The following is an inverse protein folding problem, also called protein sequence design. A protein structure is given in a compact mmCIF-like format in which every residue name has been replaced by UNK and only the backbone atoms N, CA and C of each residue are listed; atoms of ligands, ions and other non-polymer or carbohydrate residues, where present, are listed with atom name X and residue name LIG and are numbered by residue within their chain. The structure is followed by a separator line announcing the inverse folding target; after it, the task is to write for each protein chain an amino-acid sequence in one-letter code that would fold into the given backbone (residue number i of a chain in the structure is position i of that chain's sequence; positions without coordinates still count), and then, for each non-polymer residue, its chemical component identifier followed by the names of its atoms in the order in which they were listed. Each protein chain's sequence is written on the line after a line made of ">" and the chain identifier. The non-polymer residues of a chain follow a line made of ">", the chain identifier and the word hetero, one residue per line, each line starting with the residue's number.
data_IF_376795687678
#
_entry.id   IF_376795687678
#
_cell.length_a   1.000
_cell.length_b   1.000
_cell.length_c   1.000
_cell.angle_alpha   90.00
_cell.angle_beta   90.00
_cell.angle_gamma   90.00
#
_symmetry.space_group_name_H-M   'P 1'
#
loop_
_entity.id
_entity.type
_entity.pdbx_description
1 polymer ?
#
# COMPACT_ATOMS: atom_id res chain seq x y z
N UNK A 1 -83.07 32.27 51.58
CA UNK A 1 -81.80 31.08 51.96
C UNK A 1 -81.55 29.89 51.08
N UNK A 2 -80.53 30.01 50.64
CA UNK A 2 -79.70 28.95 49.76
C UNK A 2 -79.06 28.38 51.06
N UNK A 3 -79.65 27.21 51.05
CA UNK A 3 -78.87 25.80 51.90
C UNK A 3 -77.38 25.62 51.43
N UNK A 4 -76.97 25.83 52.38
CA UNK A 4 -75.28 25.36 52.66
C UNK A 4 -74.51 24.07 51.68
N UNK A 5 -75.12 22.85 51.19
CA UNK A 5 -74.71 22.08 51.15
C UNK A 5 -74.18 22.01 49.08
N UNK A 6 -74.85 23.02 48.53
CA UNK A 6 -74.46 22.95 46.99
C UNK A 6 -72.77 23.42 46.95
N UNK A 7 -72.06 24.19 47.83
CA UNK A 7 -71.02 25.06 47.80
C UNK A 7 -69.87 24.14 47.96
N UNK A 8 -69.96 23.14 48.96
CA UNK A 8 -69.06 21.94 49.58
C UNK A 8 -68.95 21.23 48.41
N UNK A 9 -69.87 20.53 47.25
CA UNK A 9 -69.94 19.75 46.42
C UNK A 9 -69.07 20.26 45.24
N UNK A 10 -69.12 21.49 44.70
CA UNK A 10 -68.46 22.32 43.52
C UNK A 10 -66.88 22.23 44.52
N UNK A 11 -66.89 22.22 45.55
CA UNK A 11 -65.01 22.14 45.79
C UNK A 11 -64.12 21.32 45.20
N UNK A 12 -64.92 20.14 45.91
CA UNK A 12 -64.85 18.76 45.68
C UNK A 12 -64.26 18.31 44.58
N UNK A 13 -64.96 18.80 43.19
CA UNK A 13 -65.00 18.10 42.13
C UNK A 13 -64.40 18.85 41.52
N UNK A 14 -63.69 20.63 41.56
CA UNK A 14 -62.43 20.35 41.45
C UNK A 14 -61.31 20.28 41.37
N UNK A 15 -60.89 20.05 42.60
CA UNK A 15 -59.82 19.23 43.20
C UNK A 15 -59.41 18.08 42.89
N UNK A 16 -60.71 16.83 42.27
CA UNK A 16 -60.46 15.47 41.91
C UNK A 16 -60.12 15.58 40.38
N UNK A 17 -60.62 17.21 39.50
CA UNK A 17 -60.07 16.94 38.77
C UNK A 17 -59.15 17.74 38.15
N UNK A 18 -58.20 18.42 38.59
CA UNK A 18 -56.85 18.82 38.89
C UNK A 18 -55.84 18.06 39.45
N UNK A 19 -56.54 16.53 40.02
CA UNK A 19 -55.89 15.66 40.64
C UNK A 19 -55.19 14.90 39.31
N UNK A 20 -56.38 14.53 38.79
CA UNK A 20 -56.27 13.20 37.71
C UNK A 20 -55.59 14.23 36.62
N UNK A 21 -55.37 15.48 35.98
CA UNK A 21 -55.13 16.23 34.54
C UNK A 21 -53.88 16.43 35.25
N UNK A 22 -53.10 15.95 36.48
CA UNK A 22 -51.40 16.10 36.81
C UNK A 22 -51.27 14.55 36.65
N UNK A 23 -51.58 13.75 37.41
CA UNK A 23 -51.70 12.29 37.06
C UNK A 23 -51.03 12.41 35.52
N UNK A 24 -52.69 12.66 34.52
CA UNK A 24 -52.02 12.00 33.17
C UNK A 24 -50.81 12.86 32.64
N UNK A 25 -50.99 14.06 32.97
CA UNK A 25 -49.66 14.83 32.31
C UNK A 25 -48.45 14.25 32.76
N UNK A 26 -48.08 13.97 34.25
CA UNK A 26 -46.24 13.62 34.87
C UNK A 26 -46.52 11.67 33.73
N UNK A 27 -47.95 10.80 33.48
CA UNK A 27 -47.96 10.12 32.65
C UNK A 27 -47.24 10.14 31.32
N UNK A 28 -47.58 11.33 30.88
CA UNK A 28 -47.49 11.44 29.35
C UNK A 28 -46.26 11.85 29.11
N UNK A 29 -45.53 12.89 30.36
CA UNK A 29 -43.97 13.13 30.28
C UNK A 29 -43.40 12.28 30.37
N UNK A 30 -43.31 10.82 31.44
CA UNK A 30 -42.90 9.84 32.06
C UNK A 30 -43.06 8.67 30.34
N UNK A 31 -43.64 8.52 29.27
CA UNK A 31 -43.98 8.11 28.09
C UNK A 31 -42.57 8.97 27.08
N UNK A 32 -43.25 10.10 27.22
CA UNK A 32 -41.78 11.05 26.70
C UNK A 32 -40.67 10.69 26.93
N UNK A 33 -40.27 10.42 27.88
CA UNK A 33 -38.77 10.26 28.80
C UNK A 33 -38.57 8.93 28.18
N UNK A 34 -39.20 7.89 28.07
CA UNK A 34 -38.83 6.75 28.25
C UNK A 34 -38.88 5.95 26.66
N UNK A 35 -39.70 6.85 25.79
CA UNK A 35 -39.67 7.00 24.19
C UNK A 35 -38.10 7.75 23.84
N UNK A 36 -37.81 9.10 24.45
CA UNK A 36 -36.87 9.50 24.10
C UNK A 36 -35.23 8.65 24.91
N UNK A 37 -35.36 8.11 25.52
CA UNK A 37 -34.77 7.02 26.48
C UNK A 37 -34.24 5.88 25.70
N UNK A 38 -35.22 5.27 24.84
CA UNK A 38 -35.27 3.93 24.16
C UNK A 38 -34.29 4.72 23.24
N UNK A 39 -34.72 5.58 22.26
CA UNK A 39 -34.44 5.95 21.18
C UNK A 39 -33.18 6.66 20.70
N UNK A 40 -32.78 6.78 22.18
CA UNK A 40 -31.39 7.79 22.45
C UNK A 40 -30.45 6.45 22.46
N UNK A 41 -30.56 5.55 23.14
CA UNK A 41 -29.68 3.56 23.46
C UNK A 41 -29.68 3.14 21.83
N UNK A 42 -31.10 3.01 21.01
CA UNK A 42 -31.20 2.88 20.09
C UNK A 42 -30.08 3.23 18.85
N UNK A 43 -30.05 4.87 18.81
CA UNK A 43 -29.09 5.08 18.02
C UNK A 43 -27.53 5.26 18.32
N UNK A 44 -27.34 5.73 19.88
CA UNK A 44 -26.16 4.95 20.41
C UNK A 44 -25.52 3.37 19.54
N UNK A 45 -26.43 2.16 19.50
CA UNK A 45 -25.89 1.14 18.95
C UNK A 45 -25.55 0.86 17.61
N UNK A 46 -26.79 1.82 16.99
CA UNK A 46 -26.74 1.34 15.69
C UNK A 46 -25.28 2.70 14.98
N UNK A 47 -25.06 3.51 16.31
CA UNK A 47 -23.87 3.91 15.13
C UNK A 47 -22.60 3.46 15.87
N UNK A 48 -22.79 2.14 17.04
CA UNK A 48 -21.48 1.42 17.17
C UNK A 48 -21.27 0.13 16.57
N UNK A 49 -22.77 -0.14 15.76
CA UNK A 49 -22.67 -1.29 15.46
C UNK A 49 -22.02 -1.08 13.73
N UNK A 50 -22.35 0.73 13.38
CA UNK A 50 -21.81 1.26 11.88
C UNK A 50 -20.69 1.34 12.00
N UNK A 51 -19.69 1.69 12.80
CA UNK A 51 -18.63 1.91 13.36
C UNK A 51 -17.84 0.55 13.09
N UNK A 52 -18.04 -0.51 13.72
CA UNK A 52 -17.65 -1.99 13.47
C UNK A 52 -18.09 -2.73 12.54
N UNK A 53 -18.84 -2.76 11.93
CA UNK A 53 -19.00 -2.88 10.26
C UNK A 53 -18.14 -2.34 9.30
N UNK A 54 -17.93 -0.67 9.61
CA UNK A 54 -16.86 -0.02 9.07
C UNK A 54 -15.50 -0.41 9.04
N UNK A 55 -15.35 -0.44 10.18
CA UNK A 55 -13.76 -1.42 10.61
C UNK A 55 -13.44 -2.63 10.00
N UNK A 56 -14.66 -3.68 10.42
CA UNK A 56 -14.35 -4.54 9.60
C UNK A 56 -14.22 -4.73 8.10
N UNK A 57 -15.18 -3.93 7.41
CA UNK A 57 -14.83 -3.79 5.88
C UNK A 57 -13.70 -2.75 5.38
N UNK A 58 -13.07 -2.60 6.15
CA UNK A 58 -12.01 -1.42 5.73
C UNK A 58 -10.41 -2.61 6.29
N UNK A 59 -10.50 -3.52 7.29
CA UNK A 59 -9.88 -4.30 7.43
C UNK A 59 -9.27 -5.56 6.45
N UNK A 60 -10.36 -5.93 5.58
CA UNK A 60 -11.27 -7.14 5.05
C UNK A 60 -10.07 -6.40 4.17
N UNK A 61 -10.54 -5.30 3.04
CA UNK A 61 -9.64 -4.87 2.31
C UNK A 61 -8.33 -4.44 2.04
N UNK A 62 -7.93 -3.94 3.63
CA UNK A 62 -6.65 -3.59 3.65
C UNK A 62 -5.90 -5.18 3.50
N UNK A 63 -6.14 -6.11 4.39
CA UNK A 63 -5.90 -7.70 4.10
C UNK A 63 -5.79 -8.09 2.72
N UNK A 64 -6.82 -8.34 1.90
CA UNK A 64 -6.79 -8.25 0.55
C UNK A 64 -5.78 -7.18 -0.42
N UNK A 65 -5.77 -6.06 0.11
CA UNK A 65 -4.54 -5.39 -0.67
C UNK A 65 -3.30 -6.07 -0.75
N UNK A 66 -3.14 -6.36 1.15
CA UNK A 66 -1.59 -7.10 1.35
C UNK A 66 -1.20 -8.08 0.62
N UNK A 67 -2.09 -9.17 0.55
CA UNK A 67 -2.56 -9.98 -0.35
C UNK A 67 -1.96 -10.01 -1.79
N UNK A 68 -2.05 -9.41 -2.09
CA UNK A 68 -2.48 -8.96 -3.74
C UNK A 68 -1.36 -8.44 -3.95
N UNK A 69 -0.33 -7.52 -3.47
CA UNK A 69 0.89 -7.01 -3.16
C UNK A 69 2.22 -7.75 -2.74
N UNK A 70 1.72 -8.92 -1.39
CA UNK A 70 2.44 -9.84 -1.52
C UNK A 70 2.57 -10.80 -2.84
N UNK A 71 1.51 -11.69 -3.35
CA UNK A 71 1.57 -12.51 -4.43
C UNK A 71 2.13 -11.41 -5.40
N UNK A 72 2.28 -10.01 -5.93
CA UNK A 72 2.57 -9.73 -6.87
C UNK A 72 4.18 -9.64 -6.79
N UNK A 73 5.02 -9.46 -5.56
CA UNK A 73 6.15 -9.24 -5.44
C UNK A 73 6.71 -10.73 -5.13
N UNK A 74 6.40 -11.61 -4.63
CA UNK A 74 6.55 -13.02 -4.46
C UNK A 74 6.77 -13.43 -6.02
N UNK A 75 6.01 -12.99 -7.21
CA UNK A 75 5.94 -13.59 -8.50
C UNK A 75 7.14 -12.71 -9.48
N UNK A 76 7.10 -11.65 -8.91
CA UNK A 76 8.58 -10.67 -9.25
C UNK A 76 9.88 -11.61 -9.04
N UNK A 77 10.02 -11.66 -7.65
CA UNK A 77 10.91 -12.92 -6.93
C UNK A 77 11.46 -13.75 -7.32
N UNK A 78 10.61 -14.75 -8.13
CA UNK A 78 10.16 -16.06 -8.23
C UNK A 78 11.42 -15.81 -9.97
N UNK A 79 10.72 -14.77 -10.45
CA UNK A 79 10.80 -14.51 -11.66
C UNK A 79 12.83 -14.21 -12.15
N UNK A 80 13.31 -13.08 -10.71
CA UNK A 80 14.77 -13.51 -10.85
C UNK A 80 15.27 -14.36 -10.20
N UNK A 81 15.00 -14.80 -10.00
CA UNK A 81 15.20 -16.55 -9.24
C UNK A 81 15.86 -16.86 -10.32
N UNK A 82 14.44 -17.78 -11.20
CA UNK A 82 14.77 -18.43 -11.92
C UNK A 82 16.10 -17.49 -12.84
N UNK A 83 16.06 -16.72 -12.98
CA UNK A 83 16.95 -16.07 -14.34
C UNK A 83 18.54 -15.71 -13.92
N UNK A 84 18.26 -16.05 -11.95
CA UNK A 84 19.67 -15.80 -11.62
C UNK A 84 20.26 -17.01 -11.70
N UNK A 85 19.65 -18.57 -12.38
CA UNK A 85 19.71 -19.29 -12.29
C UNK A 85 19.96 -20.16 -13.88
N UNK A 86 19.41 -19.86 -14.54
CA UNK A 86 19.42 -20.30 -16.21
C UNK A 86 20.26 -20.61 -16.68
N UNK A 87 20.92 -21.57 -16.71
CA UNK A 87 21.76 -21.80 -17.47
C UNK A 87 22.47 -21.34 -18.91
N UNK A 88 21.45 -21.00 -19.70
CA UNK A 88 21.60 -19.99 -21.20
C UNK A 88 22.08 -18.67 -20.68
N UNK A 89 21.36 -17.83 -19.48
CA UNK A 89 21.78 -16.44 -19.52
C UNK A 89 23.43 -16.46 -18.94
N UNK A 90 23.64 -17.57 -18.06
CA UNK A 90 25.03 -17.64 -17.59
C UNK A 90 25.96 -18.07 -18.95
N UNK A 91 25.35 -19.02 -19.84
CA UNK A 91 26.73 -18.98 -20.35
C UNK A 91 26.44 -18.05 -21.80
N UNK A 92 25.43 -17.29 -22.09
CA UNK A 92 25.85 -16.10 -23.08
C UNK A 92 26.26 -14.82 -22.27
N UNK A 93 25.89 -14.79 -20.91
CA UNK A 93 26.89 -13.82 -20.61
C UNK A 93 28.30 -13.96 -19.99
N UNK A 94 28.70 -15.41 -19.77
CA UNK A 94 30.25 -15.59 -20.30
C UNK A 94 30.05 -15.87 -21.32
N UNK A 95 30.62 -15.77 -22.48
CA UNK A 95 30.33 -15.50 -24.01
C UNK A 95 30.99 -14.17 -24.11
N UNK A 96 29.67 -13.30 -23.78
CA UNK A 96 29.57 -12.08 -23.72
C UNK A 96 31.08 -11.11 -23.16
N UNK A 97 31.91 -11.18 -21.83
CA UNK A 97 32.74 -11.22 -20.89
C UNK A 97 34.28 -11.74 -21.81
N UNK A 98 34.15 -12.60 -22.70
CA UNK A 98 34.97 -13.49 -23.37
C UNK A 98 35.73 -12.54 -24.54
N UNK A 99 35.42 -11.75 -25.08
CA UNK A 99 35.45 -10.93 -26.17
C UNK A 99 35.13 -10.83 -27.46
N UNK A 100 35.28 -10.56 -28.86
CA UNK A 100 35.10 -10.37 -30.14
C UNK A 100 33.88 -11.14 -30.61
N UNK A 101 34.08 -12.19 -30.06
CA UNK A 101 33.22 -13.57 -30.75
C UNK A 101 31.78 -13.39 -29.70
N UNK A 102 31.43 -12.14 -29.25
CA UNK A 102 30.32 -12.11 -28.33
C UNK A 102 29.07 -11.37 -29.11
N UNK A 103 28.84 -10.91 -30.45
CA UNK A 103 27.59 -10.45 -31.14
C UNK A 103 26.64 -10.76 -30.96
N UNK A 104 26.88 -12.87 -31.25
CA UNK A 104 25.71 -13.33 -31.04
C UNK A 104 25.27 -13.48 -29.94
N UNK A 105 26.24 -13.54 -28.75
CA UNK A 105 25.74 -13.61 -27.44
C UNK A 105 24.98 -12.47 -26.91
N UNK A 106 25.54 -11.24 -27.65
CA UNK A 106 24.92 -9.94 -27.00
C UNK A 106 23.52 -9.53 -27.35
N UNK A 107 23.55 -10.10 -28.74
CA UNK A 107 21.92 -10.25 -29.41
C UNK A 107 20.76 -11.08 -28.75
N UNK A 108 21.37 -11.86 -28.44
CA UNK A 108 20.39 -12.81 -27.59
C UNK A 108 20.19 -12.62 -26.88
N UNK A 109 21.26 -11.89 -25.29
CA UNK A 109 20.85 -11.51 -24.45
C UNK A 109 19.86 -9.98 -24.84
N UNK A 110 19.77 -9.32 -25.10
CA UNK A 110 19.22 -8.13 -25.82
C UNK A 110 17.83 -8.41 -26.38
N UNK A 111 17.99 -9.92 -27.05
CA UNK A 111 16.37 -10.04 -27.38
C UNK A 111 16.04 -10.57 -26.14
N UNK A 112 15.93 -11.26 -25.41
CA UNK A 112 15.71 -11.86 -24.14
C UNK A 112 15.21 -11.00 -23.19
N UNK A 113 16.06 -9.51 -23.36
CA UNK A 113 16.00 -8.43 -22.37
C UNK A 113 14.77 -7.53 -23.09
N UNK A 114 14.18 -7.80 -24.29
CA UNK A 114 13.63 -6.98 -24.54
C UNK A 114 11.87 -7.48 -24.77
N UNK A 115 12.33 -8.87 -24.68
CA UNK A 115 10.89 -10.10 -24.34
C UNK A 115 10.98 -9.70 -22.88
N UNK A 116 11.18 -9.52 -21.89
CA UNK A 116 10.92 -9.23 -20.42
C UNK A 116 10.27 -8.21 -20.67
N UNK A 117 10.92 -7.54 -21.28
CA UNK A 117 10.02 -5.67 -21.03
C UNK A 117 8.89 -5.32 -20.99
N UNK A 118 8.18 -6.77 -22.49
CA UNK A 118 6.78 -6.53 -23.36
C UNK A 118 6.00 -6.94 -21.89
N UNK A 119 4.86 -5.78 -21.87
CA UNK A 119 3.76 -5.68 -20.63
C UNK A 119 4.02 -5.15 -20.22
N UNK A 120 5.72 -4.52 -19.81
CA UNK A 120 5.51 -2.97 -18.79
C UNK A 120 5.48 -3.61 -17.79
N UNK A 121 6.49 -5.12 -17.76
CA UNK A 121 6.85 -5.48 -16.55
C UNK A 121 8.12 -4.81 -15.58
N UNK A 122 8.70 -4.53 -16.19
CA UNK A 122 10.29 -4.05 -16.02
C UNK A 122 10.33 -2.24 -16.65
N UNK A 123 10.34 -1.88 -16.24
CA UNK A 123 10.84 -0.47 -16.97
C UNK A 123 12.20 -0.26 -17.43
N UNK A 124 13.15 -0.84 -16.91
CA UNK A 124 14.39 -1.04 -17.41
C UNK A 124 14.72 -2.48 -16.58
N UNK A 125 15.88 -2.70 -17.22
CA UNK A 125 16.81 -4.18 -17.39
C UNK A 125 18.16 -3.56 -17.70
N UNK A 126 19.00 -4.03 -16.73
CA UNK A 126 20.38 -3.98 -17.07
C UNK A 126 21.36 -4.55 -16.39
N UNK A 127 22.47 -5.12 -17.10
CA UNK A 127 23.34 -5.88 -17.18
C UNK A 127 24.41 -5.06 -16.62
N UNK A 128 25.47 -5.66 -15.38
CA UNK A 128 26.25 -5.27 -15.41
C UNK A 128 27.63 -6.17 -15.17
N UNK A 129 29.22 -5.68 -15.30
CA UNK A 129 29.86 -6.83 -14.93
C UNK A 129 31.04 -6.43 -13.37
N UNK A 130 31.24 -7.61 -13.00
CA UNK A 130 32.01 -7.38 -11.51
C UNK A 130 32.43 -6.16 -11.03
N UNK A 131 33.15 -5.05 -11.89
CA UNK A 131 33.84 -3.98 -11.76
C UNK A 131 32.38 -2.75 -11.70
N UNK A 132 31.45 -2.93 -11.83
CA UNK A 132 29.90 -2.59 -11.62
C UNK A 132 29.37 -1.63 -13.43
N UNK A 133 30.42 -1.58 -14.19
CA UNK A 133 30.19 -1.75 -15.23
C UNK A 133 29.18 -1.69 -16.49
N UNK A 134 28.62 -1.06 -16.50
CA UNK A 134 27.40 -1.95 -17.20
C UNK A 134 27.72 -2.65 -18.85
N UNK A 135 27.43 -3.56 -19.25
CA UNK A 135 27.77 -4.62 -20.49
C UNK A 135 26.47 -4.03 -21.22
N UNK A 136 25.06 -4.09 -20.62
CA UNK A 136 23.82 -3.79 -21.82
C UNK A 136 22.86 -3.51 -20.94
N UNK A 137 22.26 -2.68 -21.66
CA UNK A 137 20.39 -2.34 -20.97
C UNK A 137 19.55 -1.89 -22.00
N UNK A 138 18.43 -2.56 -21.52
CA UNK A 138 16.92 -2.47 -22.45
C UNK A 138 16.30 -0.81 -21.36
N UNK A 139 15.71 0.01 -22.18
CA UNK A 139 16.63 0.49 -22.79
C UNK A 139 17.87 0.82 -22.86
N UNK A 140 18.41 1.18 -23.75
CA UNK A 140 19.87 1.56 -24.36
C UNK A 140 20.21 2.91 -23.35
N UNK A 141 21.19 2.68 -22.96
CA UNK A 141 21.70 3.87 -22.41
C UNK A 141 23.31 3.93 -21.73
N UNK A 142 23.57 5.63 -21.83
CA UNK A 142 25.61 5.29 -21.54
C UNK A 142 25.64 5.48 -20.35
N UNK A 143 24.38 6.36 -19.61
CA UNK A 143 25.32 7.19 -18.08
C UNK A 143 25.86 5.95 -17.15
N UNK A 144 26.30 6.24 -15.91
CA UNK A 144 27.25 5.52 -14.96
C UNK A 144 25.97 5.19 -14.12
N UNK A 145 25.97 4.39 -13.12
CA UNK A 145 25.01 3.94 -12.07
C UNK A 145 25.45 4.50 -11.02
N UNK A 146 24.75 5.48 -10.65
CA UNK A 146 24.68 5.81 -9.39
C UNK A 146 24.90 5.08 -7.80
N UNK A 147 25.70 5.88 -6.92
CA UNK A 147 26.18 5.53 -5.83
C UNK A 147 25.27 4.26 -5.20
N UNK A 148 23.98 4.43 -5.12
CA UNK A 148 23.15 3.71 -4.27
C UNK A 148 23.01 2.47 -5.42
N UNK A 149 23.00 2.43 -6.55
CA UNK A 149 22.90 1.12 -7.16
C UNK A 149 24.18 0.26 -7.28
N UNK A 150 25.69 1.19 -7.50
CA UNK A 150 26.81 0.45 -7.07
C UNK A 150 27.07 -0.16 -6.01
N UNK A 151 26.46 0.30 -5.22
CA UNK A 151 26.46 -0.19 -3.22
C UNK A 151 25.86 -1.80 -3.78
N UNK A 152 25.05 -1.37 -3.98
CA UNK A 152 23.58 -2.75 -4.39
C UNK A 152 24.48 -4.06 -5.66
N UNK A 153 24.84 -3.57 -6.53
CA UNK A 153 25.51 -4.03 -7.50
C UNK A 153 27.08 -5.01 -6.62
N UNK A 154 27.54 -4.19 -5.76
CA UNK A 154 28.53 -4.94 -5.17
C UNK A 154 28.07 -5.77 -3.66
N UNK A 155 26.95 -5.51 -3.29
CA UNK A 155 26.61 -6.06 -2.24
C UNK A 155 26.06 -7.31 -2.97
N UNK A 156 24.73 -7.65 -4.00
CA UNK A 156 24.70 -8.94 -4.77
C UNK A 156 25.81 -9.87 -5.24
N UNK A 157 27.25 -9.13 -5.32
CA UNK A 157 28.14 -9.97 -6.00
C UNK A 157 28.74 -10.53 -5.00
N UNK A 158 28.70 -10.27 -3.94
CA UNK A 158 29.56 -10.15 -2.34
C UNK A 158 28.45 -11.59 -1.29
N UNK A 159 27.55 -11.56 -1.79
CA UNK A 159 26.28 -12.28 -0.74
C UNK A 159 25.88 -13.59 -1.80
N UNK A 160 26.45 -13.33 -3.59
CA UNK A 160 25.58 -14.27 -4.50
C UNK A 160 24.31 -14.35 -4.36
N UNK A 161 23.56 -13.65 -3.52
CA UNK A 161 21.89 -13.20 -3.15
C UNK A 161 21.51 -12.50 -4.02
N UNK A 162 19.88 -12.55 -4.16
CA UNK A 162 19.38 -11.46 -4.71
C UNK A 162 18.87 -10.36 -3.97
N UNK A 163 19.25 -9.23 -4.16
CA UNK A 163 18.19 -8.31 -3.24
C UNK A 163 17.20 -7.72 -3.94
N UNK A 164 16.54 -6.75 -2.68
CA UNK A 164 15.58 -6.03 -3.25
C UNK A 164 15.99 -4.82 -2.84
N UNK A 165 15.90 -3.71 -3.87
CA UNK A 165 15.93 -1.95 -2.77
C UNK A 165 14.51 -1.68 -3.30
N UNK A 166 13.97 -1.32 -1.87
CA UNK A 166 12.15 -1.12 -1.50
C UNK A 166 12.21 0.13 -2.82
N UNK A 167 11.06 0.79 -2.66
CA UNK A 167 10.67 2.16 -3.46
C UNK A 167 11.35 3.18 -2.97
N UNK A 168 12.70 3.85 -3.73
CA UNK A 168 13.12 4.48 -3.57
C UNK A 168 13.29 6.09 -5.09
N UNK A 169 13.97 7.22 -4.74
CA UNK A 169 13.64 7.97 -5.89
C UNK A 169 15.19 7.70 -6.58
N UNK A 170 15.24 7.50 -7.84
CA UNK A 170 16.44 7.06 -8.91
C UNK A 170 16.98 8.79 -8.82
N UNK A 171 18.40 8.08 -8.84
CA UNK A 171 19.51 9.14 -9.78
C UNK A 171 19.28 10.10 -10.19
N UNK A 172 18.19 9.86 -11.13
CA UNK A 172 17.91 10.41 -12.36
C UNK A 172 16.95 10.80 -12.53
N UNK A 173 16.40 12.29 -12.60
CA UNK A 173 14.68 12.40 -12.83
C UNK A 173 14.18 12.89 -11.53
N UNK A 174 14.48 11.90 -10.37
CA UNK A 174 13.51 11.88 -9.39
C UNK A 174 12.50 10.64 -9.67
N UNK A 175 12.43 9.96 -10.41
CA UNK A 175 11.29 8.95 -11.23
C UNK A 175 11.41 8.03 -9.42
N UNK A 176 10.34 7.48 -8.93
CA UNK A 176 10.27 6.63 -8.24
C UNK A 176 10.13 4.84 -8.60
N UNK A 177 11.19 4.10 -8.34
CA UNK A 177 11.36 2.71 -8.59
C UNK A 177 11.77 1.68 -7.36
N UNK A 178 11.60 0.72 -7.83
CA UNK A 178 11.75 -0.29 -7.27
C UNK A 178 12.87 -1.56 -8.02
N UNK A 179 14.11 -1.89 -7.43
CA UNK A 179 14.51 -2.83 -7.79
C UNK A 179 15.01 -3.93 -7.32
N UNK A 180 15.14 -4.50 -8.40
CA UNK A 180 15.71 -6.14 -7.87
C UNK A 180 16.72 -6.49 -8.84
N UNK A 181 18.08 -6.99 -7.80
CA UNK A 181 18.99 -6.69 -8.20
C UNK A 181 19.73 -8.45 -8.02
N UNK A 182 20.46 -9.38 -8.88
CA UNK A 182 20.80 -10.75 -8.50
C UNK A 182 21.78 -10.79 -9.55
N UNK A 183 22.64 -11.58 -8.87
CA UNK A 183 23.72 -12.49 -9.35
C UNK A 183 23.42 -13.66 -10.56
N UNK A 184 24.27 -12.80 -11.46
CA UNK A 184 24.26 -14.50 -12.96
C UNK A 184 25.55 -14.84 -12.36
N UNK A 185 25.12 -16.21 -12.92
CA UNK A 185 26.73 -17.42 -12.56
C UNK A 185 27.02 -17.94 -13.90
N UNK A 186 28.31 -18.28 -13.78
CA UNK A 186 28.81 -19.24 -15.08
C UNK A 186 28.12 -20.70 -14.83
N UNK A 187 27.47 -21.55 -15.59
CA UNK A 187 27.85 -22.73 -15.87
C UNK A 187 28.13 -24.02 -14.57
N UNK A 188 29.56 -23.62 -14.85
CA UNK A 188 30.36 -24.11 -13.74
C UNK A 188 30.95 -23.49 -12.94
N UNK A 189 30.79 -22.29 -12.30
CA UNK A 189 30.97 -21.43 -11.09
C UNK A 189 29.81 -20.90 -10.47
N UNK A 190 30.48 -21.17 -8.99
CA UNK A 190 29.51 -20.93 -8.24
C UNK A 190 29.88 -19.26 -7.98
N UNK A 191 30.94 -18.81 -8.31
CA UNK A 191 31.10 -17.42 -8.54
C UNK A 191 30.21 -16.45 -9.16
N UNK A 192 29.54 -15.15 -9.18
CA UNK A 192 29.40 -14.94 -9.43
C UNK A 192 30.36 -13.70 -11.38
N UNK A 193 29.71 -14.13 -12.05
CA UNK A 193 30.38 -13.44 -13.24
C UNK A 193 30.00 -11.84 -13.75
N UNK A 194 28.51 -11.54 -13.56
CA UNK A 194 27.39 -10.69 -13.77
C UNK A 194 26.32 -10.10 -13.13
N UNK A 195 25.73 -8.87 -12.71
CA UNK A 195 24.64 -8.81 -12.09
C UNK A 195 23.95 -8.42 -12.78
N UNK A 196 22.34 -8.61 -12.67
CA UNK A 196 21.67 -8.36 -13.23
C UNK A 196 20.42 -7.47 -12.45
N UNK A 197 20.04 -6.26 -12.78
CA UNK A 197 19.26 -5.01 -12.70
C UNK A 197 18.18 -5.44 -13.16
N UNK A 198 16.55 -5.49 -12.00
CA UNK A 198 15.43 -5.31 -12.94
C UNK A 198 15.28 -4.32 -12.44
N UNK A 199 14.23 -3.02 -13.21
CA UNK A 199 13.91 -2.15 -12.41
C UNK A 199 12.35 -2.03 -12.68
N UNK A 200 11.75 -1.28 -11.84
CA UNK A 200 9.84 -1.84 -11.79
C UNK A 200 9.41 -0.27 -11.80
N UNK A 201 8.59 0.49 -12.34
CA UNK A 201 8.01 1.49 -12.64
C UNK A 201 6.66 1.14 -11.44
N UNK A 202 6.34 1.76 -10.24
CA UNK A 202 5.52 1.25 -9.54
C UNK A 202 4.13 1.75 -9.73
N UNK A 203 4.08 2.63 -10.89
CA UNK A 203 3.12 3.90 -11.17
C UNK A 203 2.07 2.82 -12.16
N UNK A 204 2.82 1.55 -13.30
CA UNK A 204 2.21 0.67 -14.04
C UNK A 204 1.62 -0.47 -13.49
N UNK A 205 1.74 -0.51 -11.92
CA UNK A 205 0.76 -1.37 -11.07
C UNK A 205 0.68 -1.70 -9.83
N UNK A 206 1.42 -1.30 -9.03
CA UNK A 206 1.98 -1.17 -7.53
C UNK A 206 0.54 0.09 -7.11
N UNK A 207 1.02 0.90 -7.94
CA UNK A 207 0.34 2.60 -7.29
C UNK A 207 -1.23 2.62 -7.67
N UNK A 208 -1.90 1.85 -8.95
CA UNK A 208 -2.88 1.24 -9.60
C UNK A 208 -3.21 0.45 -8.53
N UNK A 209 -2.84 -0.57 -8.16
CA UNK A 209 -3.26 -1.48 -7.58
C UNK A 209 -3.73 -1.13 -5.76
N UNK A 210 -3.02 0.11 -5.55
CA UNK A 210 -3.48 0.61 -3.91
C UNK A 210 -4.02 1.39 -3.97
N UNK A 211 -4.21 2.30 -5.51
CA UNK A 211 -5.50 3.44 -5.71
C UNK A 211 -6.80 2.90 -5.80
N UNK A 212 -6.87 1.61 -6.23
CA UNK A 212 -8.25 1.05 -6.44
C UNK A 212 -8.61 0.60 -5.42
N UNK A 213 -10.17 1.38 -5.39
CA UNK A 213 -11.27 0.42 -4.51
C UNK A 213 -12.34 -0.40 -4.63
N UNK A 214 -12.75 -1.30 -4.51
CA UNK A 214 -13.64 -2.14 -4.43
C UNK A 214 -15.17 -1.89 -4.88
N UNK A 215 -15.03 -0.80 -4.25
CA UNK A 215 -16.38 -0.56 -4.40
C UNK A 215 -16.70 1.60 -4.39
N UNK A 216 -17.45 1.99 -5.03
CA UNK A 216 -17.24 3.47 -5.13
C UNK A 216 -17.56 4.44 -4.40
N UNK A 217 -16.08 5.42 -3.73
CA UNK A 217 -15.79 5.87 -2.55
C UNK A 217 -15.24 7.04 -2.88
N UNK A 218 -16.50 8.70 -2.17
CA UNK A 218 -15.35 9.39 -2.43
C UNK A 218 -14.52 10.22 -1.85
N UNK A 219 -14.20 9.17 -0.20
CA UNK A 219 -13.41 9.48 0.61
C UNK A 219 -12.40 8.53 1.05
N UNK A 220 -12.73 7.43 0.24
CA UNK A 220 -11.45 6.12 0.76
C UNK A 220 -10.67 6.34 0.26
N UNK A 221 -8.97 5.87 0.46
CA UNK A 221 -8.35 6.00 0.49
C UNK A 221 -7.19 4.78 0.89
N UNK A 222 -6.51 4.39 0.06
CA UNK A 222 -5.19 3.30 0.65
C UNK A 222 -4.07 3.97 1.09
N UNK A 223 -3.43 3.69 1.77
CA UNK A 223 -2.24 4.48 1.97
C UNK A 223 -0.97 3.44 1.78
N UNK A 224 -0.17 3.87 1.35
CA UNK A 224 1.14 2.59 1.65
C UNK A 224 2.29 3.91 1.95
N UNK A 225 2.61 3.05 3.67
CA UNK A 225 3.62 3.57 4.24
C UNK A 225 4.61 3.30 4.74
N UNK A 226 6.11 3.35 5.06
CA UNK A 226 6.76 3.26 5.50
C UNK A 226 7.37 3.62 6.86
N UNK A 227 7.22 3.03 7.86
CA UNK A 227 8.54 3.38 9.55
C UNK A 227 9.52 3.64 9.26
N UNK A 228 10.50 4.94 8.97
CA UNK A 228 11.63 5.39 9.34
C UNK A 228 12.13 6.21 10.41
N UNK A 229 12.57 5.08 11.29
CA UNK A 229 12.67 5.71 12.94
C UNK A 229 11.45 5.97 13.55
N UNK A 230 11.09 7.60 14.28
CA UNK A 230 10.12 7.69 14.50
C UNK A 230 9.10 8.79 13.06
N UNK A 231 9.21 8.60 12.09
CA UNK A 231 8.46 8.66 11.43
C UNK A 231 7.85 8.13 10.24
N UNK A 232 6.46 8.28 9.90
CA UNK A 232 5.82 7.43 8.80
C UNK A 232 6.17 7.98 7.67
N UNK A 233 6.83 7.56 6.26
CA UNK A 233 7.03 8.13 4.79
C UNK A 233 6.23 7.05 3.97
N UNK A 234 5.11 8.23 3.25
CA UNK A 234 4.26 8.22 2.86
C UNK A 234 4.94 7.29 1.24
N UNK A 235 4.45 6.37 0.43
CA UNK A 235 5.52 5.78 -0.58
C UNK A 235 4.80 5.63 -1.74
N UNK A 236 3.24 6.28 -1.68
CA UNK A 236 1.95 6.51 -2.35
C UNK A 236 2.29 8.16 -2.60
N UNK A 237 1.44 8.61 -3.75
CA UNK A 237 0.63 9.78 -3.96
C UNK A 237 -0.82 9.61 -3.08
N UNK A 238 -0.91 10.78 -2.64
CA UNK A 238 -2.35 11.17 -2.05
C UNK A 238 -3.08 11.28 -2.78
N UNK A 239 -4.18 10.60 -2.67
CA UNK A 239 -5.88 10.88 -3.67
C UNK A 239 -6.09 12.36 -3.93
N UNK A 240 -5.70 13.47 -3.10
CA UNK A 240 -6.17 14.96 -2.74
C UNK A 240 -4.74 15.80 -2.59
N UNK A 241 -3.25 15.25 -3.05
CA UNK A 241 -2.43 15.88 -3.02
C UNK A 241 -1.32 15.38 -3.38
N UNK A 242 -0.90 15.83 -4.71
CA UNK A 242 0.10 15.33 -5.54
C UNK A 242 1.95 15.57 -4.50
N UNK A 243 2.78 14.83 -5.53
CA UNK A 243 3.50 14.95 -4.86
C UNK A 243 4.09 14.45 -3.62
N UNK A 244 3.42 13.23 -2.58
CA UNK A 244 3.78 13.11 -2.18
C UNK A 244 4.26 11.71 -1.52
N UNK A 245 4.54 11.23 -2.65
CA UNK A 245 5.41 9.62 -2.63
C UNK A 245 6.39 10.14 -2.16
N UNK A 246 6.97 9.61 -1.35
CA UNK A 246 8.67 9.24 -0.90
C UNK A 246 8.84 11.21 -0.28
N UNK A 247 8.30 11.34 -0.26
CA UNK A 247 8.22 13.46 0.28
C UNK A 247 7.46 13.39 1.54
N UNK A 248 6.07 13.10 1.48
CA UNK A 248 6.00 13.23 2.78
C UNK A 248 5.48 12.66 3.72
N UNK A 249 6.76 13.33 4.95
CA UNK A 249 6.57 12.49 6.56
C UNK A 249 5.97 12.98 7.39
N UNK A 250 5.45 12.50 8.18
CA UNK A 250 4.65 12.21 9.55
C UNK A 250 5.33 11.85 10.78
N UNK A 251 5.38 12.61 11.98
CA UNK A 251 5.81 11.82 12.63
C UNK A 251 4.90 10.54 13.37
N UNK A 252 5.51 9.67 13.72
CA UNK A 252 4.46 8.10 14.04
C UNK A 252 3.18 8.20 15.04
N UNK A 253 3.21 9.44 16.05
CA UNK A 253 2.55 9.47 16.87
C UNK A 253 1.50 10.76 16.38
N UNK A 254 1.42 11.08 14.92
CA UNK A 254 0.44 11.71 14.35
C UNK A 254 -0.81 11.91 14.88
N UNK A 255 -2.28 11.97 15.07
CA UNK A 255 -3.39 11.77 15.29
C UNK A 255 -3.90 11.43 14.30
N UNK A 256 -3.47 12.13 13.05
CA UNK A 256 -3.90 11.89 12.08
C UNK A 256 -3.57 10.79 11.13
N UNK A 257 -2.72 9.61 11.98
CA UNK A 257 -2.22 8.63 10.99
C UNK A 257 -3.12 7.59 11.31
N UNK A 258 -3.47 6.72 10.67
CA UNK A 258 -4.40 6.05 11.29
C UNK A 258 -4.19 5.02 12.31
N UNK A 259 -4.75 4.32 13.29
CA UNK A 259 -4.52 3.70 14.40
C UNK A 259 -3.70 2.18 13.89
N UNK A 260 -3.81 1.97 13.02
CA UNK A 260 -3.80 0.45 12.62
C UNK A 260 -1.68 0.29 12.23
N UNK A 261 -0.83 1.79 12.52
CA UNK A 261 0.51 1.39 12.78
C UNK A 261 0.99 1.14 14.20
#
# INVERSE_FOLDING_TARGET
>A
ARTAPEVVQSFATDTQSRRYRRVLAAAFLALIAGIGIIGFFYLQRQLADSRLKAQQELSAIADLKVQQIFRWREGRLGEAMFFSQAAFVGRDVQALLRGPSSETAKAQLLHWMRLLKIGDRYHRLALFDPQGKRLLSVPEESEVPGPVLQAEIATSLRSSGLTVNDLHRGDRQGEIHLDIVFPIHAPSSQSPIAVMVLEINPHQFLFPLIQSWPMPSRTAETLLVRREGNDVVFLSELRHQSNTALSLRRPGNDPRLPAAM
#
